data_IF_310687793345
#
_entry.id   IF_310687793345
#
_cell.length_a   1.000
_cell.length_b   1.000
_cell.length_c   1.000
_cell.angle_alpha   90.00
_cell.angle_beta   90.00
_cell.angle_gamma   90.00
#
_symmetry.space_group_name_H-M   'P 1'
#
loop_
_entity.id
_entity.type
_entity.pdbx_description
1 polymer ?
#
# COMPACT_ATOMS: atom_id res chain seq x y z
N UNK A 1 23.70 -59.56 24.94
CA UNK A 1 22.13 -58.53 24.54
C UNK A 1 22.18 -58.96 23.21
N UNK A 2 21.05 -59.31 23.03
CA UNK A 2 20.81 -59.63 21.56
C UNK A 2 20.98 -58.31 20.45
N UNK A 3 21.45 -58.42 18.95
CA UNK A 3 21.90 -56.99 18.57
C UNK A 3 20.30 -56.97 17.79
N UNK A 4 19.38 -57.29 17.66
CA UNK A 4 17.73 -56.74 17.47
C UNK A 4 17.13 -55.85 18.29
N UNK A 5 17.64 -55.58 19.69
CA UNK A 5 17.61 -54.42 20.01
C UNK A 5 17.69 -52.97 20.04
N UNK A 6 19.56 -53.20 19.80
CA UNK A 6 20.22 -51.84 18.91
C UNK A 6 19.50 -51.56 17.59
N UNK A 7 19.16 -52.42 16.74
CA UNK A 7 18.83 -51.78 15.63
C UNK A 7 17.40 -51.19 15.25
N UNK A 8 16.61 -51.60 16.62
CA UNK A 8 15.21 -51.15 16.46
C UNK A 8 15.15 -49.36 17.41
N UNK A 9 16.40 -49.09 18.14
CA UNK A 9 16.71 -47.74 18.60
C UNK A 9 17.60 -47.06 17.70
N UNK A 10 18.54 -47.43 17.00
CA UNK A 10 18.69 -46.68 15.77
C UNK A 10 17.42 -46.10 14.73
N UNK A 11 16.68 -47.06 13.94
CA UNK A 11 15.89 -46.95 13.61
C UNK A 11 14.75 -46.34 14.06
N UNK A 12 14.98 -46.14 15.36
CA UNK A 12 13.20 -45.10 16.19
C UNK A 12 14.42 -43.27 16.15
N UNK A 13 15.54 -43.76 16.47
CA UNK A 13 16.26 -42.24 16.28
C UNK A 13 16.36 -41.56 14.86
N UNK A 14 16.85 -42.33 13.60
CA UNK A 14 16.24 -42.30 12.74
C UNK A 14 15.34 -41.51 12.39
N UNK A 15 14.33 -42.21 12.57
CA UNK A 15 12.92 -41.20 12.30
C UNK A 15 12.38 -40.13 13.38
N UNK A 16 12.92 -40.15 14.63
CA UNK A 16 12.84 -38.88 15.37
C UNK A 16 13.83 -38.04 15.10
N UNK A 17 15.00 -38.62 14.27
CA UNK A 17 15.76 -37.01 13.26
C UNK A 17 14.99 -36.94 12.15
N UNK A 18 14.70 -37.69 11.15
CA UNK A 18 13.91 -37.45 10.26
C UNK A 18 12.29 -36.90 10.37
N UNK A 19 12.01 -37.58 11.57
CA UNK A 19 10.59 -35.63 12.14
C UNK A 19 11.05 -35.10 12.73
N UNK A 20 11.71 -34.39 13.45
CA UNK A 20 12.71 -32.96 13.50
C UNK A 20 13.53 -32.37 12.38
N UNK A 21 13.65 -33.10 11.38
CA UNK A 21 14.34 -32.35 10.22
C UNK A 21 13.35 -31.84 9.63
N UNK A 22 12.13 -33.02 9.27
CA UNK A 22 11.00 -31.98 8.88
C UNK A 22 10.03 -30.67 9.45
N UNK A 23 10.22 -30.54 10.78
CA UNK A 23 9.93 -28.85 10.94
C UNK A 23 10.53 -28.11 10.34
N UNK A 24 10.08 -27.87 9.13
CA UNK A 24 10.39 -26.89 7.78
C UNK A 24 10.32 -25.79 8.46
N UNK A 25 10.98 -24.85 9.14
CA UNK A 25 11.22 -23.87 9.63
C UNK A 25 10.53 -22.82 8.67
N UNK A 26 8.95 -22.50 8.90
CA UNK A 26 8.22 -21.78 8.36
C UNK A 26 8.51 -20.58 8.18
N UNK A 27 8.81 -19.81 6.83
CA UNK A 27 9.35 -18.56 6.19
C UNK A 27 8.60 -17.71 6.76
N UNK A 28 8.85 -16.20 7.09
CA UNK A 28 8.07 -15.47 7.05
C UNK A 28 7.57 -15.10 5.95
N UNK A 29 7.34 -15.18 4.89
CA UNK A 29 6.75 -15.25 3.66
C UNK A 29 5.30 -16.05 3.41
N UNK A 30 5.96 -17.88 3.72
CA UNK A 30 5.34 -18.58 4.11
C UNK A 30 4.15 -18.92 5.25
N UNK A 31 4.08 -18.17 6.03
CA UNK A 31 2.93 -17.85 7.43
C UNK A 31 2.65 -16.92 6.80
N UNK A 32 2.62 -15.39 5.75
CA UNK A 32 2.22 -14.83 5.51
C UNK A 32 1.04 -15.29 4.27
N UNK A 33 1.74 -15.58 3.19
CA UNK A 33 0.49 -16.14 2.34
C UNK A 33 0.07 -17.07 2.72
N UNK A 34 0.44 -18.23 3.61
CA UNK A 34 -0.69 -19.43 4.22
C UNK A 34 -2.00 -18.37 5.43
N UNK A 35 -1.60 -17.38 6.08
CA UNK A 35 -2.52 -16.49 6.81
C UNK A 35 -4.02 -15.83 6.37
N UNK A 36 -2.90 -14.76 4.60
CA UNK A 36 -3.96 -14.36 4.09
C UNK A 36 -4.66 -15.11 3.01
N UNK A 37 -4.24 -16.42 2.55
CA UNK A 37 -5.19 -17.62 1.88
C UNK A 37 -6.42 -17.46 3.36
N UNK A 38 -6.12 -18.12 4.30
CA UNK A 38 -7.50 -18.07 5.13
C UNK A 38 -8.28 -16.86 5.44
N UNK A 39 -8.21 -15.76 5.49
CA UNK A 39 -8.70 -14.33 4.60
C UNK A 39 -9.12 -14.60 3.26
N UNK A 40 -9.28 -15.24 2.64
CA UNK A 40 -9.93 -15.56 1.36
C UNK A 40 -8.74 -14.34 0.30
N UNK A 41 -7.91 -14.09 0.54
CA UNK A 41 -6.95 -13.47 -0.59
C UNK A 41 -5.87 -14.84 -1.15
N UNK A 42 -6.24 -14.46 -2.90
CA UNK A 42 -5.88 -15.15 -3.35
C UNK A 42 -4.52 -14.23 -3.71
N UNK A 43 -3.42 -15.98 -4.53
CA UNK A 43 -2.14 -15.10 -4.73
C UNK A 43 -1.75 -16.15 -5.95
N UNK A 44 -1.36 -15.42 -7.69
CA UNK A 44 -1.07 -15.99 -8.76
C UNK A 44 0.46 -15.80 -8.12
N UNK A 45 1.22 -16.51 -9.20
CA UNK A 45 2.94 -16.44 -9.29
C UNK A 45 3.29 -16.05 -10.76
N UNK A 46 2.52 -15.73 -11.69
CA UNK A 46 2.72 -14.92 -13.11
C UNK A 46 2.19 -13.36 -13.42
N UNK A 47 2.81 -13.17 -11.97
CA UNK A 47 2.93 -11.23 -12.20
C UNK A 47 4.06 -10.35 -12.31
N UNK A 48 4.09 -9.57 -13.42
CA UNK A 48 5.47 -8.64 -13.23
C UNK A 48 4.89 -7.42 -12.09
N UNK A 49 5.77 -7.06 -11.48
CA UNK A 49 5.89 -5.41 -10.54
C UNK A 49 6.90 -5.00 -11.34
N UNK A 50 6.71 -3.58 -11.43
CA UNK A 50 7.39 -2.51 -12.00
C UNK A 50 7.30 -1.49 -10.49
N UNK A 51 8.62 -0.98 -10.01
CA UNK A 51 8.41 -0.09 -8.85
C UNK A 51 8.35 1.47 -9.37
N UNK A 52 7.49 2.24 -9.22
CA UNK A 52 7.37 3.80 -9.42
C UNK A 52 8.08 4.81 -8.39
N UNK A 53 8.89 5.09 -8.35
CA UNK A 53 9.71 5.30 -7.04
C UNK A 53 9.70 6.91 -7.20
N UNK A 54 9.10 7.58 -7.97
CA UNK A 54 8.95 9.11 -8.15
C UNK A 54 7.50 9.47 -8.81
N UNK A 55 7.24 10.93 -8.52
CA UNK A 55 5.91 11.11 -9.43
C UNK A 55 5.78 11.17 -11.14
N UNK A 56 7.47 11.63 -11.15
CA UNK A 56 7.58 11.58 -12.55
C UNK A 56 7.77 10.32 -13.36
N UNK A 57 8.34 9.32 -12.89
CA UNK A 57 8.24 7.69 -13.34
C UNK A 57 6.72 7.32 -13.45
N UNK A 58 5.98 7.69 -11.90
CA UNK A 58 5.00 7.17 -11.74
C UNK A 58 3.70 7.78 -13.53
N UNK A 59 3.75 9.10 -13.63
CA UNK A 59 3.25 10.14 -14.46
C UNK A 59 3.62 9.54 -16.29
N UNK A 60 4.99 9.55 -16.27
CA UNK A 60 5.68 9.03 -17.32
C UNK A 60 5.16 7.47 -17.68
N UNK A 61 5.40 6.46 -16.92
CA UNK A 61 4.36 5.36 -17.49
C UNK A 61 3.10 5.26 -17.29
N UNK A 62 2.41 6.00 -16.51
CA UNK A 62 0.97 5.78 -16.61
C UNK A 62 0.58 6.84 -18.19
N UNK A 63 0.98 7.59 -18.32
CA UNK A 63 0.59 8.00 -19.66
C UNK A 63 1.20 7.39 -21.02
N UNK A 64 1.96 6.86 -20.62
CA UNK A 64 2.48 6.24 -22.46
C UNK A 64 1.85 4.70 -22.12
N UNK A 65 1.29 4.30 -20.54
CA UNK A 65 0.53 2.82 -21.22
C UNK A 65 -1.35 3.57 -21.44
N UNK A 66 -1.63 4.45 -20.69
CA UNK A 66 -3.05 5.27 -21.13
C UNK A 66 -2.96 5.53 -22.66
N UNK A 67 -2.19 6.45 -23.46
CA UNK A 67 -1.93 6.31 -24.90
C UNK A 67 -2.16 5.01 -25.73
N UNK A 68 -1.70 4.03 -25.16
CA UNK A 68 -1.63 2.39 -25.78
C UNK A 68 -3.16 1.46 -25.47
N UNK A 69 -3.82 2.21 -24.34
CA UNK A 69 -5.11 1.62 -24.19
C UNK A 69 -6.16 1.69 -25.46
N UNK A 70 -7.07 0.45 -25.50
CA UNK A 70 -7.61 -0.23 -26.92
C UNK A 70 -9.27 -0.09 -26.40
N UNK A 71 -9.73 -0.50 -25.14
CA UNK A 71 -11.09 -1.20 -25.00
C UNK A 71 -11.05 0.09 -23.24
N UNK A 72 -10.62 -0.11 -21.70
CA UNK A 72 -10.79 0.53 -21.40
C UNK A 72 -9.85 1.16 -20.61
N UNK A 73 -10.46 2.09 -19.61
CA UNK A 73 -8.76 2.50 -18.45
C UNK A 73 -9.98 3.22 -17.56
N UNK A 74 -9.55 2.54 -16.41
CA UNK A 74 -10.52 2.47 -15.00
C UNK A 74 -9.53 3.60 -14.12
N UNK A 75 -10.08 4.87 -13.10
CA UNK A 75 -9.27 5.03 -11.97
C UNK A 75 -10.21 5.41 -11.04
N UNK A 76 -9.64 4.83 -9.72
CA UNK A 76 -9.70 5.16 -8.75
C UNK A 76 -9.07 5.99 -7.81
N UNK A 77 -9.22 7.47 -7.56
CA UNK A 77 -8.19 7.98 -6.59
C UNK A 77 -8.55 8.68 -5.40
N UNK A 78 -7.82 8.87 -4.55
CA UNK A 78 -8.96 9.50 -3.19
C UNK A 78 -8.92 11.06 -3.85
N UNK A 79 -7.66 11.61 -4.53
CA UNK A 79 -8.21 12.94 -4.91
C UNK A 79 -7.64 13.01 -6.75
N UNK A 80 -8.31 13.70 -7.65
CA UNK A 80 -7.48 14.46 -8.79
C UNK A 80 -7.23 15.96 -8.07
N UNK A 81 -5.85 16.23 -8.08
CA UNK A 81 -6.21 17.75 -7.77
C UNK A 81 -6.07 18.79 -9.08
N UNK A 82 -7.04 19.61 -8.86
CA UNK A 82 -6.99 20.70 -10.22
C UNK A 82 -5.80 21.40 -10.47
N UNK A 83 -4.73 21.07 -10.99
CA UNK A 83 -3.45 21.11 -11.39
C UNK A 83 -3.06 20.62 -12.38
N UNK A 84 -1.61 21.17 -13.04
CA UNK A 84 -1.17 20.83 -14.83
C UNK A 84 -1.46 18.88 -14.62
N UNK A 85 -0.57 18.29 -13.84
CA UNK A 85 -0.36 17.13 -13.76
C UNK A 85 -2.11 16.18 -14.11
N UNK A 86 -3.37 16.94 -13.36
CA UNK A 86 -4.42 16.23 -13.49
C UNK A 86 -5.25 16.19 -14.87
N UNK A 87 -4.72 17.61 -15.19
CA UNK A 87 -5.37 18.42 -16.54
C UNK A 87 -4.96 17.85 -17.76
N UNK A 88 -3.47 17.07 -17.82
CA UNK A 88 -2.67 16.63 -18.72
C UNK A 88 -3.35 15.03 -18.67
N UNK A 89 -3.81 14.67 -17.81
CA UNK A 89 -4.44 13.53 -17.39
C UNK A 89 -6.11 13.33 -17.94
N UNK A 90 -6.66 14.35 -18.02
CA UNK A 90 -8.23 14.63 -18.80
C UNK A 90 -8.15 14.59 -20.14
N UNK A 91 -6.78 15.75 -20.40
CA UNK A 91 -7.02 15.57 -22.25
C UNK A 91 -6.38 14.56 -22.51
N UNK A 92 -5.32 13.57 -22.24
CA UNK A 92 -5.12 11.98 -22.84
C UNK A 92 -6.71 11.24 -22.36
N UNK A 93 -6.86 11.45 -21.49
CA UNK A 93 -8.03 10.34 -21.80
C UNK A 93 -9.26 10.89 -22.54
N UNK A 94 -9.33 12.04 -22.89
CA UNK A 94 -10.90 12.62 -23.61
C UNK A 94 -10.16 12.36 -24.70
N UNK A 95 -8.94 12.28 -25.24
CA UNK A 95 -8.36 11.47 -26.83
C UNK A 95 -8.65 10.31 -26.44
N UNK A 96 -8.52 9.46 -25.45
CA UNK A 96 -8.90 7.98 -26.04
C UNK A 96 -10.26 7.56 -25.77
N UNK A 97 -11.11 8.84 -24.74
CA UNK A 97 -12.65 8.60 -25.47
C UNK A 97 -13.19 8.59 -26.73
N UNK A 98 -12.43 9.62 -27.12
CA UNK A 98 -12.65 10.16 -28.75
C UNK A 98 -12.18 9.30 -29.79
N UNK A 99 -11.22 8.27 -28.99
CA UNK A 99 -11.09 7.07 -29.90
C UNK A 99 -12.23 5.79 -29.69
N UNK A 100 -13.02 6.01 -28.53
CA UNK A 100 -14.15 4.46 -28.42
C UNK A 100 -13.57 4.19 -27.39
N UNK A 101 -12.23 4.52 -26.63
CA UNK A 101 -12.47 3.64 -25.18
C UNK A 101 -13.14 3.82 -23.99
N UNK A 102 -13.44 2.81 -23.25
CA UNK A 102 -14.61 3.26 -21.96
C UNK A 102 -13.83 4.09 -20.82
N UNK A 103 -13.85 5.27 -20.58
CA UNK A 103 -13.41 6.28 -19.25
C UNK A 103 -13.99 5.94 -18.33
N UNK A 104 -13.58 5.58 -17.35
CA UNK A 104 -14.62 5.70 -16.00
C UNK A 104 -13.33 5.92 -14.97
N UNK A 105 -14.08 7.13 -14.22
CA UNK A 105 -13.43 7.91 -13.03
C UNK A 105 -13.74 7.84 -11.65
N UNK A 106 -13.20 8.02 -10.68
CA UNK A 106 -14.03 7.94 -9.19
C UNK A 106 -12.59 8.28 -8.62
N UNK A 107 -13.46 9.30 -7.29
CA UNK A 107 -12.59 10.19 -6.65
C UNK A 107 -13.37 10.27 -5.16
N UNK A 108 -12.93 10.44 -3.97
CA UNK A 108 -13.42 10.34 -2.92
C UNK A 108 -14.14 11.84 -2.84
N UNK A 109 -15.03 11.84 -1.89
CA UNK A 109 -15.89 13.32 -1.75
C UNK A 109 -14.89 14.38 -0.87
N UNK A 110 -14.63 13.72 0.43
CA UNK A 110 -13.67 13.86 1.58
C UNK A 110 -12.53 14.64 0.88
N UNK A 111 -11.73 13.43 0.53
CA UNK A 111 -10.29 13.40 -0.28
C UNK A 111 -10.46 14.41 -1.56
N UNK A 112 -11.06 15.17 -2.03
CA UNK A 112 -11.57 16.31 -2.88
C UNK A 112 -11.76 17.52 -2.33
N UNK A 113 -12.55 17.38 -1.37
CA UNK A 113 -12.54 19.05 -0.86
C UNK A 113 -11.64 19.07 0.22
N UNK A 114 -10.90 18.43 0.99
CA UNK A 114 -9.85 18.49 1.88
C UNK A 114 -8.64 18.72 1.25
N UNK A 115 -8.65 18.90 -0.45
CA UNK A 115 -7.58 19.37 -0.81
C UNK A 115 -7.72 20.95 -1.44
N UNK A 116 -6.44 21.36 -1.70
CA UNK A 116 -6.64 23.04 -1.41
C UNK A 116 -6.78 23.68 -3.43
N UNK A 117 -7.00 22.91 -4.04
CA UNK A 117 -7.67 22.59 -5.47
C UNK A 117 -7.84 21.75 -5.97
N UNK A 118 -9.61 21.49 -5.02
CA UNK A 118 -10.51 20.49 -5.33
C UNK A 118 -11.03 20.34 -6.82
N UNK A 119 -11.69 19.39 -7.08
CA UNK A 119 -12.16 19.43 -8.68
C UNK A 119 -13.59 20.36 -8.53
N UNK A 120 -14.32 21.35 -9.43
CA UNK A 120 -15.43 22.09 -8.51
C UNK A 120 -16.47 21.49 -9.56
N UNK A 121 -17.77 21.52 -8.85
CA UNK A 121 -18.74 20.84 -10.17
C UNK A 121 -18.69 21.20 -11.34
N UNK A 122 -18.47 22.64 -11.77
CA UNK A 122 -17.84 23.52 -13.39
C UNK A 122 -17.23 22.28 -13.59
N UNK A 123 -15.74 22.16 -13.11
CA UNK A 123 -14.82 21.14 -14.14
C UNK A 123 -15.57 19.84 -14.37
N UNK A 124 -15.83 18.88 -12.95
CA UNK A 124 -16.66 17.82 -13.58
C UNK A 124 -17.43 17.86 -14.44
N UNK A 125 -18.57 18.53 -14.33
CA UNK A 125 -19.52 18.93 -15.64
C UNK A 125 -18.63 18.81 -16.84
N UNK A 126 -17.41 19.59 -17.08
CA UNK A 126 -16.66 19.80 -18.14
C UNK A 126 -15.89 18.61 -18.71
N UNK A 127 -15.57 17.83 -17.74
CA UNK A 127 -14.90 16.43 -17.83
C UNK A 127 -15.70 15.29 -18.44
N UNK A 128 -16.86 15.32 -18.24
CA UNK A 128 -18.00 14.37 -18.06
C UNK A 128 -18.78 14.71 -19.80
N UNK A 129 -18.48 15.99 -20.44
CA UNK A 129 -18.90 16.60 -21.55
C UNK A 129 -17.37 16.09 -22.77
N UNK A 130 -16.65 15.74 -22.18
CA UNK A 130 -15.78 15.38 -22.85
C UNK A 130 -15.74 14.19 -23.01
N UNK A 131 -16.22 12.82 -22.80
CA UNK A 131 -16.79 12.05 -22.26
C UNK A 131 -16.29 10.78 -21.51
N UNK A 132 -15.86 11.33 -20.54
CA UNK A 132 -15.32 10.77 -19.22
C UNK A 132 -16.27 10.82 -18.17
N UNK A 133 -16.39 9.49 -17.65
CA UNK A 133 -17.45 9.10 -16.83
C UNK A 133 -16.96 9.47 -15.58
N UNK A 134 -17.06 10.30 -14.62
CA UNK A 134 -16.58 10.54 -13.50
C UNK A 134 -17.29 11.09 -12.34
N UNK A 135 -17.25 10.19 -11.78
CA UNK A 135 -17.72 10.32 -10.27
C UNK A 135 -17.48 10.27 -8.73
N UNK A 136 -18.11 11.05 -7.89
CA UNK A 136 -17.94 11.47 -6.35
C UNK A 136 -18.16 10.29 -5.61
N UNK A 137 -17.43 9.31 -4.90
CA UNK A 137 -17.82 8.86 -4.45
C UNK A 137 -18.22 9.52 -2.71
N UNK A 138 -19.52 9.20 -1.85
CA UNK A 138 -19.81 9.58 -0.95
C UNK A 138 -19.12 11.26 -0.51
N UNK A 139 -19.90 12.31 -1.66
CA UNK A 139 -19.67 13.32 -1.12
C UNK A 139 -20.12 13.52 0.26
N UNK A 140 -19.41 14.96 1.04
CA UNK A 140 -19.96 15.32 2.05
C UNK A 140 -21.13 16.29 1.91
N UNK A 141 -22.37 16.35 2.59
CA UNK A 141 -23.34 17.06 2.09
C UNK A 141 -23.94 17.52 3.56
N UNK A 142 -23.98 18.70 4.34
CA UNK A 142 -24.47 19.21 5.10
C UNK A 142 -26.10 19.15 4.96
N UNK A 143 -26.70 18.56 6.15
CA UNK A 143 -26.12 18.36 7.74
C UNK A 143 -25.43 16.62 7.65
N UNK A 144 -25.70 16.13 6.86
CA UNK A 144 -24.60 14.61 7.21
C UNK A 144 -23.47 14.56 7.11
N UNK A 145 -22.62 15.22 8.19
CA UNK A 145 -21.37 15.20 8.73
C UNK A 145 -20.97 13.77 8.92
N UNK A 146 -21.94 13.01 9.26
CA UNK A 146 -21.57 11.37 9.85
C UNK A 146 -20.86 10.62 8.34
N UNK A 147 -20.80 11.01 7.26
CA UNK A 147 -19.93 10.50 6.06
C UNK A 147 -18.23 10.73 6.14
N UNK A 148 -18.02 11.35 7.41
CA UNK A 148 -16.97 11.84 7.64
C UNK A 148 -15.74 10.33 7.54
N UNK A 149 -16.22 9.15 7.67
CA UNK A 149 -15.09 7.66 7.88
C UNK A 149 -15.99 7.48 6.64
N UNK A 150 -15.04 5.95 6.39
CA UNK A 150 -15.28 5.07 5.37
C UNK A 150 -14.86 5.95 4.28
N UNK A 151 -13.63 6.26 4.21
CA UNK A 151 -13.15 7.31 2.79
C UNK A 151 -12.34 6.16 1.88
N UNK A 152 -13.05 6.45 0.83
CA UNK A 152 -12.03 5.54 -0.47
C UNK A 152 -10.56 6.29 -0.05
N UNK A 153 -9.49 5.89 0.61
CA UNK A 153 -8.00 5.86 0.08
C UNK A 153 -7.60 5.33 -0.85
N UNK A 154 -8.16 4.58 -1.46
CA UNK A 154 -7.30 3.87 -2.48
C UNK A 154 -6.87 4.55 -3.65
N UNK A 155 -5.50 4.27 -4.64
CA UNK A 155 -5.21 4.69 -5.88
C UNK A 155 -5.17 3.45 -6.59
N UNK A 156 -5.95 3.34 -7.61
CA UNK A 156 -6.27 2.20 -8.53
C UNK A 156 -6.15 2.91 -9.73
N UNK A 157 -5.71 2.14 -11.31
CA UNK A 157 -5.13 2.36 -12.38
C UNK A 157 -5.77 1.29 -12.71
N UNK A 158 -6.71 0.77 -13.50
CA UNK A 158 -6.44 -0.71 -14.22
C UNK A 158 -6.67 -0.03 -15.88
N UNK A 159 -6.14 -0.72 -17.09
CA UNK A 159 -5.80 -0.43 -18.43
C UNK A 159 -6.10 -1.63 -19.15
N UNK A 160 -7.33 -1.76 -19.97
CA UNK A 160 -7.57 -3.04 -20.71
C UNK A 160 -7.83 -4.14 -20.12
N UNK A 161 -7.42 -4.38 -18.71
CA UNK A 161 -7.59 -5.26 -18.24
C UNK A 161 -6.40 -5.94 -17.66
N UNK A 162 -5.63 -5.48 -18.44
CA UNK A 162 -4.10 -6.20 -18.67
C UNK A 162 -2.55 -5.23 -17.69
N UNK A 163 -3.10 -4.07 -17.56
CA UNK A 163 -1.86 -3.32 -16.67
C UNK A 163 -2.53 -2.49 -15.75
N UNK A 164 -2.00 -2.67 -14.45
CA UNK A 164 -2.53 -1.94 -13.27
C UNK A 164 -1.74 -1.61 -12.53
N UNK A 165 -1.74 -0.34 -11.68
CA UNK A 165 -1.26 0.56 -10.94
C UNK A 165 -1.64 0.65 -9.58
N UNK A 166 -1.02 0.59 -8.58
CA UNK A 166 -1.41 0.95 -7.18
C UNK A 166 -0.21 1.48 -6.54
N UNK A 167 -0.45 2.04 -5.59
CA UNK A 167 0.20 2.20 -4.35
C UNK A 167 -0.12 3.61 -3.35
N UNK A 168 0.75 4.41 -2.98
CA UNK A 168 0.52 5.84 -2.17
C UNK A 168 0.10 7.73 -3.16
N UNK A 169 0.48 7.05 -4.41
CA UNK A 169 0.64 8.76 -5.50
C UNK A 169 -1.01 8.92 -6.10
N UNK A 170 -1.33 10.09 -5.39
CA UNK A 170 -2.82 10.88 -6.09
C UNK A 170 -2.14 11.64 -7.40
N UNK A 171 -3.25 12.01 -8.01
CA UNK A 171 -3.28 12.53 -8.79
C UNK A 171 -2.89 14.02 -9.16
N UNK A 172 -0.98 14.55 -8.93
CA UNK A 172 -1.10 16.20 -8.26
C UNK A 172 0.32 16.22 -8.71
N UNK A 173 0.65 17.64 -9.06
CA UNK A 173 1.26 18.51 -9.27
C UNK A 173 3.25 18.20 -8.31
N UNK A 174 2.61 17.95 -7.02
CA UNK A 174 3.42 17.83 -5.77
C UNK A 174 4.29 16.64 -5.73
N UNK A 175 3.59 16.00 -6.70
CA UNK A 175 4.57 14.37 -6.62
C UNK A 175 5.90 14.55 -7.61
N UNK A 176 5.70 15.47 -8.26
CA UNK A 176 6.93 15.83 -9.16
C UNK A 176 7.59 17.14 -8.92
N UNK A 177 7.15 18.08 -8.36
CA UNK A 177 7.78 19.20 -8.06
C UNK A 177 8.33 19.32 -6.69
N UNK A 178 7.31 18.64 -5.62
CA UNK A 178 7.33 19.29 -4.09
C UNK A 178 6.54 20.12 -3.47
N UNK A 179 6.74 20.90 -2.79
CA UNK A 179 5.96 21.76 -2.30
C UNK A 179 6.98 22.70 -1.54
N UNK A 180 6.25 23.81 -1.60
CA UNK A 180 7.08 25.00 -0.30
C UNK A 180 7.29 24.57 1.09
N UNK A 181 5.96 23.78 1.53
CA UNK A 181 6.24 23.21 2.91
C UNK A 181 6.89 22.47 3.15
N UNK A 182 7.28 21.47 2.94
CA UNK A 182 7.46 20.30 3.01
C UNK A 182 8.68 20.25 2.14
N UNK A 183 9.32 20.78 1.21
CA UNK A 183 10.18 20.65 0.38
C UNK A 183 10.05 19.26 -0.66
N UNK A 184 11.07 18.44 -1.32
CA UNK A 184 10.33 17.33 -2.05
C UNK A 184 9.46 16.69 -1.38
N UNK A 185 8.67 15.80 -2.51
CA UNK A 185 7.43 14.70 -1.70
C UNK A 185 8.07 13.24 -2.26
N UNK A 186 8.22 12.62 -1.63
CA UNK A 186 8.79 10.79 -2.06
C UNK A 186 7.69 9.85 -1.77
N UNK A 187 7.09 9.27 -2.65
CA UNK A 187 6.23 8.17 -2.96
C UNK A 187 6.23 7.04 -3.24
N UNK A 188 5.78 5.84 -3.28
CA UNK A 188 5.77 4.85 -3.78
C UNK A 188 4.45 4.22 -5.02
N UNK A 189 4.70 4.14 -5.83
CA UNK A 189 4.02 3.59 -6.64
C UNK A 189 4.19 2.15 -6.87
N UNK A 190 3.56 1.05 -8.12
CA UNK A 190 3.65 -0.30 -8.60
C UNK A 190 2.84 -0.37 -9.92
N UNK A 191 3.37 -0.57 -11.11
CA UNK A 191 2.65 -1.30 -12.00
C UNK A 191 2.70 -2.53 -12.14
N UNK A 192 1.43 -3.05 -11.95
CA UNK A 192 1.29 -4.73 -12.31
C UNK A 192 0.76 -5.20 -13.59
N UNK A 193 1.48 -6.41 -14.04
CA UNK A 193 0.80 -7.46 -15.32
C UNK A 193 0.85 -8.56 -14.64
N UNK A 194 -0.33 -9.38 -15.09
CA UNK A 194 -0.14 -10.42 -14.77
C UNK A 194 -2.10 -10.81 -14.16
N UNK A 195 -2.13 -11.65 -13.22
CA UNK A 195 -3.33 -12.19 -12.83
C UNK A 195 -3.94 -11.29 -11.93
N UNK A 196 -3.05 -10.53 -11.08
CA UNK A 196 -3.79 -9.59 -10.14
C UNK A 196 -4.05 -8.25 -10.48
N UNK A 197 -4.06 -7.89 -11.81
CA UNK A 197 -4.34 -6.92 -12.77
C UNK A 197 -6.04 -7.49 -12.10
N UNK A 198 -6.64 -8.66 -12.09
CA UNK A 198 -8.02 -9.47 -12.44
C UNK A 198 -8.45 -8.55 -10.60
N UNK A 199 -7.48 -8.59 -9.68
CA UNK A 199 -7.79 -8.21 -8.57
C UNK A 199 -8.20 -6.53 -8.16
N UNK A 200 -7.47 -6.31 -8.70
CA UNK A 200 -7.63 -4.38 -8.45
C UNK A 200 -8.70 -4.35 -9.47
N UNK A 201 -9.22 -4.64 -10.60
CA UNK A 201 -9.92 -4.72 -11.65
C UNK A 201 -11.43 -4.56 -10.56
N UNK A 202 -11.60 -6.12 -10.36
CA UNK A 202 -12.91 -6.23 -9.26
C UNK A 202 -12.84 -5.52 -8.17
N UNK A 203 -11.76 -5.25 -7.67
CA UNK A 203 -12.08 -3.57 -6.57
C UNK A 203 -12.43 -2.54 -7.38
N UNK A 204 -11.93 -2.00 -8.38
CA UNK A 204 -12.67 -1.19 -8.96
C UNK A 204 -14.00 -1.16 -9.56
N UNK A 205 -14.82 -1.83 -9.94
CA UNK A 205 -15.79 -2.23 -10.55
C UNK A 205 -17.23 -2.40 -9.30
N UNK A 206 -16.77 -3.25 -8.39
CA UNK A 206 -17.39 -3.15 -7.33
C UNK A 206 -17.56 -1.93 -6.43
N UNK A 207 -16.65 -1.05 -6.28
CA UNK A 207 -16.75 0.65 -5.67
C UNK A 207 -17.20 1.33 -6.43
N UNK A 208 -16.96 0.77 -8.42
CA UNK A 208 -17.70 2.14 -8.98
C UNK A 208 -19.42 1.65 -9.38
N UNK A 209 -19.64 0.33 -9.20
CA UNK A 209 -21.45 -0.20 -9.23
C UNK A 209 -22.05 0.46 -7.59
N UNK A 210 -21.03 0.15 -6.26
CA UNK A 210 -21.48 0.78 -5.28
C UNK A 210 -21.60 2.82 -5.42
N UNK A 211 -20.74 3.11 -6.00
CA UNK A 211 -21.03 4.54 -6.43
C UNK A 211 -22.23 5.01 -7.13
N UNK A 212 -22.35 4.36 -7.97
CA UNK A 212 -23.05 5.04 -9.42
C UNK A 212 -24.10 4.13 -9.46
N UNK A 213 -24.64 2.94 -8.67
CA UNK A 213 -25.76 2.55 -8.97
C UNK A 213 -25.99 1.64 -10.47
N UNK A 214 -24.91 1.50 -11.05
CA UNK A 214 -24.67 1.18 -11.96
C UNK A 214 -24.13 -0.67 -11.88
N UNK A 215 -25.02 -1.42 -13.01
CA UNK A 215 -24.40 -2.95 -13.27
C UNK A 215 -23.43 -3.46 -13.96
N UNK A 216 -22.13 -2.71 -14.37
CA UNK A 216 -20.87 -2.63 -14.71
C UNK A 216 -19.97 -3.85 -14.31
N UNK A 217 -20.33 -5.08 -15.50
CA UNK A 217 -19.83 -6.22 -15.34
C UNK A 217 -19.48 -7.18 -16.91
N UNK A 218 -18.38 -7.31 -17.21
CA UNK A 218 -18.13 -8.76 -18.09
C UNK A 218 -16.94 -8.93 -18.39
N UNK A 219 -16.53 -9.92 -18.71
CA UNK A 219 -15.26 -11.16 -18.99
C UNK A 219 -14.30 -9.80 -19.84
N UNK A 220 -14.96 -8.92 -20.91
CA UNK A 220 -13.93 -8.02 -21.06
C UNK A 220 -13.04 -6.96 -20.43
N UNK A 221 -13.48 -6.97 -19.14
CA UNK A 221 -12.31 -6.22 -18.59
C UNK A 221 -11.41 -7.33 -17.57
N UNK A 222 -11.31 -8.06 -17.69
CA UNK A 222 -10.85 -9.09 -17.24
C UNK A 222 -9.41 -9.73 -18.02
N UNK A 223 -8.50 -9.83 -17.92
CA UNK A 223 -7.23 -10.56 -18.24
C UNK A 223 -7.67 -11.94 -18.40
N UNK A 224 -7.66 -13.04 -19.54
CA UNK A 224 -8.11 -14.32 -19.55
C UNK A 224 -8.91 -14.69 -19.57
N UNK A 225 -10.15 -13.86 -19.29
CA UNK A 225 -11.62 -13.73 -19.47
C UNK A 225 -12.26 -14.00 -18.00
N UNK A 226 -13.21 -14.19 -18.25
CA UNK A 226 -13.87 -15.50 -16.98
C UNK A 226 -14.52 -16.87 -17.37
N UNK A 227 -14.06 -17.39 -16.57
CA UNK A 227 -14.97 -18.75 -16.89
C UNK A 227 -16.42 -19.16 -14.93
N UNK A 228 -17.33 -19.23 -15.44
CA UNK A 228 -18.37 -19.41 -13.96
C UNK A 228 -17.98 -18.34 -13.15
N UNK A 229 -17.78 -17.40 -13.46
CA UNK A 229 -17.79 -16.26 -12.61
C UNK A 229 -16.42 -16.11 -12.30
N UNK A 230 -15.62 -17.35 -12.33
CA UNK A 230 -13.91 -17.47 -11.74
C UNK A 230 -13.23 -16.59 -13.17
N UNK A 231 -12.02 -16.53 -12.55
CA UNK A 231 -10.98 -15.86 -13.61
C UNK A 231 -10.47 -16.92 -13.87
N UNK A 232 -10.07 -17.00 -15.40
CA UNK A 232 -9.36 -18.29 -16.06
C UNK A 232 -7.95 -17.42 -15.46
N UNK A 233 -7.04 -18.16 -15.06
CA UNK A 233 -5.96 -17.57 -15.09
C UNK A 233 -4.88 -17.70 -15.76
N UNK A 234 -4.40 -16.30 -16.66
CA UNK A 234 -2.86 -17.18 -17.26
C UNK A 234 -2.00 -17.90 -17.21
N UNK A 235 -1.14 -18.99 -17.76
CA UNK A 235 -0.35 -20.11 -17.13
C UNK A 235 0.71 -18.88 -17.09
N UNK A 236 1.77 -19.23 -16.69
CA UNK A 236 3.20 -18.23 -16.01
C UNK A 236 3.64 -18.88 -17.71
N UNK A 237 4.16 -17.47 -18.29
CA UNK A 237 5.40 -17.80 -19.90
C UNK A 237 6.36 -18.29 -19.16
N UNK A 238 7.19 -19.47 -19.34
CA UNK A 238 8.69 -19.18 -18.88
C UNK A 238 9.54 -18.81 -19.54
N UNK A 239 9.19 -18.29 -20.67
CA UNK A 239 9.99 -17.07 -21.29
C UNK A 239 10.28 -15.71 -21.05
N UNK A 240 9.43 -15.55 -20.28
CA UNK A 240 9.39 -14.25 -19.28
C UNK A 240 9.48 -14.43 -17.14
N UNK A 241 10.45 -14.20 -17.24
CA UNK A 241 10.77 -14.52 -15.77
C UNK A 241 10.73 -13.65 -14.86
N UNK A 242 10.82 -12.04 -15.41
CA UNK A 242 10.15 -10.69 -14.72
C UNK A 242 8.82 -10.97 -14.54
N UNK A 243 7.84 -12.29 -14.88
CA UNK A 243 6.98 -12.21 -14.96
C UNK A 243 6.28 -13.42 -13.93
N UNK A 244 6.99 -14.22 -13.21
CA UNK A 244 6.59 -14.90 -12.41
C UNK A 244 7.04 -14.70 -10.71
N UNK A 245 6.31 -13.41 -10.59
CA UNK A 245 6.46 -12.98 -9.28
C UNK A 245 5.24 -13.19 -8.66
N UNK A 246 5.17 -14.39 -7.30
CA UNK A 246 4.06 -14.61 -6.74
C UNK A 246 3.82 -12.57 -5.72
N UNK A 247 2.38 -12.55 -6.30
CA UNK A 247 1.47 -11.08 -6.03
C UNK A 247 0.16 -11.62 -5.15
N UNK A 248 -0.53 -10.80 -4.13
CA UNK A 248 -1.57 -10.69 -3.77
C UNK A 248 -2.27 -9.54 -3.51
N UNK A 249 -3.19 -9.51 -3.53
CA UNK A 249 -4.00 -7.91 -3.18
C UNK A 249 -4.78 -7.90 -1.59
N UNK A 250 -4.79 -6.85 -1.01
CA UNK A 250 -4.63 -7.15 0.26
C UNK A 250 -6.21 -5.93 0.03
N UNK A 251 -7.54 -6.27 -0.01
CA UNK A 251 -8.58 -5.49 -0.06
C UNK A 251 -9.22 -5.02 1.23
N UNK A 252 -9.06 -3.98 2.10
CA UNK A 252 -9.94 -3.59 3.30
C UNK A 252 -10.95 -2.69 2.96
N UNK A 253 -11.92 -3.16 3.15
CA UNK A 253 -13.13 -2.50 3.13
C UNK A 253 -14.17 -2.85 4.40
N UNK A 254 -14.52 -1.58 5.02
CA UNK A 254 -14.83 -1.03 6.56
C UNK A 254 -16.19 -1.87 6.85
N UNK A 255 -16.94 -2.60 6.31
CA UNK A 255 -18.08 -3.75 6.35
C UNK A 255 -17.31 -5.16 6.35
N UNK A 256 -16.70 -5.28 5.75
CA UNK A 256 -16.45 -7.05 5.10
C UNK A 256 -14.96 -7.41 5.24
N UNK A 257 -14.11 -6.45 5.51
CA UNK A 257 -12.66 -6.77 5.81
C UNK A 257 -11.71 -6.07 6.77
N UNK A 258 -12.70 -5.39 7.83
CA UNK A 258 -11.99 -4.31 8.13
C UNK A 258 -10.93 -4.66 9.29
N UNK A 259 -10.39 -5.77 9.24
CA UNK A 259 -8.97 -6.17 10.37
C UNK A 259 -8.31 -6.44 9.21
N UNK A 260 -8.11 -7.23 7.80
CA UNK A 260 -7.32 -7.70 7.22
C UNK A 260 -5.64 -6.79 7.23
N UNK A 261 -6.12 -5.83 7.09
CA UNK A 261 -5.01 -4.64 7.12
C UNK A 261 -4.06 -4.71 8.21
N UNK A 262 -4.36 -4.76 9.30
CA UNK A 262 -4.08 -4.65 10.66
C UNK A 262 -3.72 -5.76 10.97
N UNK A 263 -4.38 -6.85 10.82
CA UNK A 263 -3.68 -8.28 10.45
C UNK A 263 -2.69 -8.57 10.19
N UNK A 264 -2.48 -8.11 8.65
CA UNK A 264 -1.51 -8.64 8.07
C UNK A 264 -0.28 -7.86 8.48
N UNK A 265 -0.02 -6.63 8.71
CA UNK A 265 0.70 -5.71 9.35
C UNK A 265 1.20 -6.89 10.79
N UNK A 266 0.28 -6.95 11.91
CA UNK A 266 0.61 -7.68 12.91
C UNK A 266 1.38 -8.95 12.70
N UNK A 267 0.64 -10.17 11.31
CA UNK A 267 1.47 -11.44 11.04
C UNK A 267 2.85 -11.44 10.69
N UNK A 268 2.51 -10.19 9.91
CA UNK A 268 4.04 -10.14 8.76
C UNK A 268 5.12 -9.73 10.46
N UNK A 269 5.26 -8.60 11.04
CA UNK A 269 5.90 -8.49 12.01
C UNK A 269 5.98 -9.69 13.09
N UNK A 270 5.57 -10.36 13.19
CA UNK A 270 5.55 -11.39 14.35
C UNK A 270 5.98 -12.64 13.76
N UNK A 271 5.78 -12.70 12.20
CA UNK A 271 6.68 -14.22 11.37
C UNK A 271 7.39 -13.65 10.98
N UNK A 272 8.24 -12.19 11.39
CA UNK A 272 9.87 -11.78 11.00
C UNK A 272 10.59 -12.48 11.55
N UNK A 273 12.10 -13.28 11.38
CA UNK A 273 13.42 -13.76 11.97
C UNK A 273 14.30 -12.92 12.21
N UNK A 274 14.64 -12.18 10.86
CA UNK A 274 15.63 -11.65 10.54
C UNK A 274 15.56 -9.83 10.59
N UNK A 275 14.58 -9.42 9.56
CA UNK A 275 14.92 -7.86 9.34
C UNK A 275 13.39 -7.92 9.61
N UNK A 276 13.06 -6.40 9.65
CA UNK A 276 11.22 -5.45 9.68
C UNK A 276 12.59 -3.99 9.11
N UNK A 277 12.06 -3.65 7.58
CA UNK A 277 12.64 -2.14 7.16
C UNK A 277 10.78 -1.24 6.99
N UNK A 278 10.21 -0.46 7.39
CA UNK A 278 9.26 0.05 7.32
C UNK A 278 8.98 1.54 7.09
N UNK A 279 8.75 1.89 6.12
CA UNK A 279 7.94 3.35 5.82
C UNK A 279 7.13 3.83 6.06
N UNK A 280 6.09 5.26 6.94
CA UNK A 280 5.29 5.17 6.58
C UNK A 280 5.30 6.76 7.37
N UNK A 281 4.00 7.17 6.71
CA UNK A 281 4.11 9.14 7.30
C UNK A 281 3.86 8.85 8.31
N UNK A 282 2.58 8.28 8.41
CA UNK A 282 1.20 8.74 9.70
C UNK A 282 1.82 7.55 10.22
N UNK A 283 2.68 7.51 10.80
CA UNK A 283 3.25 6.09 11.72
C UNK A 283 2.18 6.65 13.65
N UNK A 284 0.88 6.73 13.77
CA UNK A 284 0.32 6.69 14.87
C UNK A 284 -0.40 5.05 15.10
N UNK A 285 0.75 4.28 15.23
CA UNK A 285 0.45 3.03 15.55
C UNK A 285 -0.40 2.50 16.96
N UNK A 286 -1.55 1.47 16.98
CA UNK A 286 -2.06 0.92 17.84
C UNK A 286 -1.63 -0.02 18.90
N UNK A 287 -2.28 -0.10 20.04
CA UNK A 287 -1.36 -1.34 20.81
C UNK A 287 -1.08 -2.35 20.67
N UNK A 288 -1.89 -3.20 19.48
CA UNK A 288 -1.28 -4.38 18.31
C UNK A 288 0.33 -4.20 18.18
N UNK A 289 0.41 -3.57 17.19
CA UNK A 289 1.25 -3.31 16.41
C UNK A 289 2.39 -2.73 17.42
N UNK A 290 2.10 -1.88 18.33
CA UNK A 290 3.59 -1.53 19.01
C UNK A 290 4.02 -2.61 19.69
N UNK A 291 3.02 -3.52 20.30
CA UNK A 291 3.39 -4.84 21.26
C UNK A 291 4.10 -5.82 20.06
N UNK A 292 3.63 -5.55 18.57
CA UNK A 292 4.06 -6.86 17.66
C UNK A 292 5.91 -6.29 17.15
N UNK A 293 5.94 -5.18 17.22
CA UNK A 293 7.52 -4.22 17.14
C UNK A 293 8.13 -4.60 18.45
N UNK A 294 7.72 -4.70 19.72
CA UNK A 294 8.24 -4.33 20.69
C UNK A 294 8.92 -6.45 20.63
N UNK A 295 8.05 -7.42 20.59
CA UNK A 295 8.48 -8.83 20.73
C UNK A 295 9.22 -8.94 19.41
N UNK A 296 9.15 -8.52 18.46
CA UNK A 296 10.13 -8.73 17.35
C UNK A 296 11.49 -8.45 17.79
N UNK A 297 12.18 -7.09 18.10
CA UNK A 297 12.93 -6.61 18.86
C UNK A 297 13.76 -7.96 19.92
N UNK A 298 12.68 -7.82 20.73
CA UNK A 298 13.45 -9.01 21.95
C UNK A 298 13.58 -10.30 21.10
N UNK A 299 12.68 -10.70 20.02
CA UNK A 299 13.48 -11.54 19.32
C UNK A 299 14.62 -11.86 18.89
N UNK A 300 15.21 -10.45 18.45
CA UNK A 300 16.79 -10.22 18.03
C UNK A 300 16.55 -9.87 16.55
N UNK A 301 14.61 -9.44 16.10
CA UNK A 301 14.85 -9.09 14.65
C UNK A 301 15.65 -7.66 14.62
N UNK A 302 15.57 -7.53 13.75
CA UNK A 302 16.52 -5.96 13.41
C UNK A 302 15.32 -5.19 12.74
N UNK A 303 15.13 -4.08 13.70
CA UNK A 303 13.92 -3.55 13.12
C UNK A 303 14.12 -1.92 12.93
N UNK A 304 13.73 -1.63 11.55
CA UNK A 304 14.34 -0.18 11.22
C UNK A 304 12.86 0.67 10.91
N UNK A 305 12.75 1.65 11.51
CA UNK A 305 11.65 2.46 10.96
C UNK A 305 11.97 3.94 10.36
N UNK A 306 11.59 4.55 8.84
CA UNK A 306 11.51 5.55 8.58
C UNK A 306 10.92 6.24 8.69
N UNK A 307 10.54 7.83 8.82
CA UNK A 307 9.82 8.97 8.97
C UNK A 307 10.25 9.93 8.46
N UNK A 308 9.55 10.71 8.12
CA UNK A 308 9.60 12.45 7.71
C UNK A 308 9.75 12.99 9.12
N UNK A 309 10.86 14.44 9.08
CA UNK A 309 10.40 15.53 9.83
C UNK A 309 9.78 16.53 9.67
N UNK A 310 9.48 16.15 8.01
CA UNK A 310 8.38 17.06 7.87
C UNK A 310 6.68 16.64 7.40
N UNK A 311 6.14 17.17 8.02
CA UNK A 311 4.56 16.47 7.17
C UNK A 311 3.47 17.63 6.45
N UNK A 312 2.92 16.94 5.96
CA UNK A 312 1.38 18.15 5.18
C UNK A 312 0.78 18.54 6.15
N UNK A 313 0.43 17.52 7.42
CA UNK A 313 -0.86 17.91 7.74
C UNK A 313 0.18 18.40 9.53
N UNK A 314 -1.00 19.47 10.07
CA UNK A 314 -0.49 19.84 11.41
C UNK A 314 -0.77 18.58 12.54
N UNK A 315 -0.45 18.60 13.29
CA UNK A 315 -0.40 18.14 14.57
C UNK A 315 0.02 16.75 14.20
N UNK A 316 0.12 15.90 13.53
CA UNK A 316 0.04 14.47 12.97
C UNK A 316 1.54 14.32 13.04
N UNK A 317 2.76 15.35 12.51
CA UNK A 317 4.26 15.10 12.85
C UNK A 317 4.19 15.00 14.89
N UNK A 318 3.90 15.35 15.26
CA UNK A 318 4.23 15.45 16.80
C UNK A 318 3.46 14.52 17.54
N UNK A 319 2.50 13.54 16.93
CA UNK A 319 1.83 12.36 17.23
C UNK A 319 2.85 11.22 17.01
N UNK A 320 3.54 11.29 15.82
CA UNK A 320 4.11 10.50 15.09
C UNK A 320 5.54 10.48 15.70
N UNK A 321 5.88 11.52 16.07
CA UNK A 321 7.38 11.65 16.55
C UNK A 321 7.63 11.32 18.00
N UNK A 322 5.79 11.40 19.12
CA UNK A 322 6.01 10.62 20.28
C UNK A 322 5.80 9.02 20.15
N UNK A 323 5.21 8.70 18.87
CA UNK A 323 5.45 7.34 19.02
C UNK A 323 6.62 6.45 18.70
N UNK A 324 7.39 7.39 17.43
CA UNK A 324 8.73 6.52 17.32
C UNK A 324 9.68 6.83 18.37
N UNK A 325 9.63 7.68 19.06
CA UNK A 325 10.50 8.05 20.17
C UNK A 325 9.98 6.54 21.19
N UNK A 326 8.65 6.32 21.58
CA UNK A 326 8.79 5.57 22.54
C UNK A 326 8.61 3.82 21.76
N UNK A 327 9.17 3.92 20.60
CA UNK A 327 9.14 2.20 19.76
C UNK A 327 11.17 2.45 20.09
N UNK A 328 11.79 3.66 19.68
CA UNK A 328 13.15 4.14 19.76
C UNK A 328 13.40 3.10 21.30
N UNK A 329 12.88 3.91 22.53
CA UNK A 329 13.31 3.61 23.76
C UNK A 329 13.14 1.50 23.69
N UNK A 330 12.42 1.44 23.12
CA UNK A 330 12.47 -0.50 22.81
C UNK A 330 13.06 -0.84 22.33
N UNK A 331 14.52 -0.21 21.33
CA UNK A 331 15.57 -1.23 20.56
C UNK A 331 14.87 -1.14 18.83
N UNK A 332 13.82 -0.11 18.60
CA UNK A 332 13.43 -0.12 17.26
C UNK A 332 14.68 1.24 16.64
N UNK A 333 15.05 1.12 16.06
CA UNK A 333 16.23 1.95 14.73
C UNK A 333 15.25 3.06 14.26
N UNK A 334 15.00 4.13 14.51
CA UNK A 334 14.11 4.85 14.23
C UNK A 334 15.27 6.27 13.18
N UNK A 335 15.01 6.16 11.45
CA UNK A 335 15.59 7.10 11.31
C UNK A 335 14.59 8.12 10.36
N UNK A 336 15.17 9.39 11.10
CA UNK A 336 14.45 10.86 10.84
C UNK A 336 14.86 10.93 9.41
N UNK A 337 14.03 11.38 8.15
CA UNK A 337 14.34 11.51 7.26
C UNK A 337 14.26 13.16 6.81
N UNK A 338 15.43 14.06 6.21
CA UNK A 338 15.11 15.39 6.78
C UNK A 338 14.96 16.12 5.13
N UNK A 339 15.21 15.10 3.99
CA UNK A 339 15.09 16.21 2.26
C UNK A 339 13.90 16.71 2.69
N UNK A 340 12.72 16.20 2.72
CA UNK A 340 11.13 16.42 2.51
C UNK A 340 10.35 15.53 3.08
N UNK A 341 8.85 15.61 2.32
CA UNK A 341 8.02 14.51 3.03
C UNK A 341 8.37 13.16 2.24
N UNK A 342 8.61 11.93 2.99
CA UNK A 342 8.09 10.86 2.82
C UNK A 342 6.87 10.08 2.89
N UNK A 343 6.08 10.33 2.02
CA UNK A 343 4.95 9.70 2.29
C UNK A 343 4.50 8.59 1.36
N UNK A 344 5.88 7.62 1.38
CA UNK A 344 5.77 5.79 0.68
C UNK A 344 4.99 5.49 2.36
N UNK A 345 4.39 3.95 1.67
CA UNK A 345 3.72 2.71 2.65
C UNK A 345 4.04 1.69 2.22
N UNK A 346 5.06 1.06 2.76
CA UNK A 346 5.92 0.29 1.96
C UNK A 346 6.30 -0.52 3.95
N UNK A 347 6.12 -1.75 4.19
CA UNK A 347 6.92 -2.86 4.00
C UNK A 347 7.83 -3.95 3.70
N UNK A 348 9.19 -4.25 4.12
CA UNK A 348 9.93 -5.34 3.71
C UNK A 348 9.93 -5.72 4.90
N UNK A 349 10.16 -7.31 4.84
CA UNK A 349 10.29 -8.49 5.75
C UNK A 349 11.42 -9.44 5.52
N UNK A 350 12.38 -9.69 6.32
CA UNK A 350 13.42 -10.83 5.81
C UNK A 350 14.03 -10.97 4.56
N UNK A 351 13.95 -9.60 4.16
CA UNK A 351 14.37 -9.57 2.24
C UNK A 351 13.78 -10.83 1.71
N UNK A 352 12.59 -11.01 1.81
CA UNK A 352 11.76 -11.78 1.29
C UNK A 352 10.21 -11.66 0.55
N UNK A 353 9.68 -10.68 1.36
CA UNK A 353 8.75 -10.42 0.85
C UNK A 353 8.42 -8.84 0.95
N UNK A 354 7.56 -7.51 0.63
CA UNK A 354 7.53 -6.50 0.62
C UNK A 354 6.16 -5.99 0.09
N UNK A 355 5.62 -5.04 0.50
CA UNK A 355 4.18 -4.53 0.39
C UNK A 355 4.47 -2.83 -0.68
N UNK A 356 3.45 -2.48 -1.43
CA UNK A 356 2.94 -1.31 -1.94
C UNK A 356 1.95 -0.80 -2.03
N UNK A 357 1.36 -0.30 -1.24
CA UNK A 357 -0.15 0.58 -1.57
C UNK A 357 -0.84 1.47 -0.76
N UNK A 358 -1.57 1.85 -0.45
CA UNK A 358 -2.08 3.18 -0.21
C UNK A 358 -2.50 3.09 1.32
N UNK A 359 -2.43 2.00 2.51
CA UNK A 359 -2.38 1.85 3.53
C UNK A 359 -1.44 3.02 4.94
N UNK A 360 -1.97 3.65 5.52
CA UNK A 360 -1.49 4.21 6.26
C UNK A 360 -1.28 3.52 7.11
N UNK A 361 -0.57 3.63 8.44
CA UNK A 361 -0.32 2.60 9.76
C UNK A 361 -0.39 3.89 11.16
N UNK A 362 -2.07 4.32 10.52
CA UNK A 362 -2.73 5.06 11.33
C UNK A 362 -4.14 4.56 11.54
N UNK A 363 -4.99 5.16 12.98
CA UNK A 363 -6.59 4.79 13.05
C UNK A 363 -7.08 4.37 11.88
N UNK A 364 -6.97 5.72 11.09
CA UNK A 364 -8.28 5.76 9.53
C UNK A 364 -7.93 4.29 8.82
N UNK A 365 -6.60 4.55 8.45
CA UNK A 365 -6.82 3.56 7.41
C UNK A 365 -6.65 1.84 7.88
N UNK A 366 -6.27 1.83 9.08
CA UNK A 366 -6.56 0.49 10.00
C UNK A 366 -7.51 -0.17 10.30
N UNK A 367 -8.83 1.16 10.56
CA UNK A 367 -9.68 0.60 11.37
C UNK A 367 -11.45 1.28 10.32
N UNK A 368 -11.08 2.39 9.74
CA UNK A 368 -12.57 3.35 8.59
C UNK A 368 -12.26 2.95 7.01
N UNK A 369 -10.84 3.39 6.72
CA UNK A 369 -10.94 3.72 4.75
C UNK A 369 -10.79 2.33 4.13
N UNK A 370 -11.27 2.25 2.82
CA UNK A 370 -11.28 1.69 2.11
C UNK A 370 -9.37 1.41 1.25
N UNK A 371 -9.07 0.61 1.93
CA UNK A 371 -7.53 0.81 1.61
C UNK A 371 -6.83 -0.51 1.08
N UNK A 372 -6.20 -0.54 -0.08
CA UNK A 372 -5.28 -1.84 -1.04
C UNK A 372 -4.26 -1.60 -0.59
N UNK A 373 -3.24 -3.31 -0.85
CA UNK A 373 -1.63 -2.97 -0.48
C UNK A 373 -1.48 -4.30 -1.44
N UNK A 374 -1.02 -4.41 -2.65
CA UNK A 374 -0.01 -5.47 -2.92
C UNK A 374 1.19 -5.80 -2.13
N UNK A 375 0.73 -7.56 -2.01
CA UNK A 375 1.54 -8.12 -0.88
C UNK A 375 2.50 -8.99 -2.29
N UNK A 376 3.77 -8.71 -2.39
CA UNK A 376 4.48 -9.24 -2.99
C UNK A 376 5.70 -9.71 -2.77
N UNK A 377 5.76 -11.15 -3.27
CA UNK A 377 6.63 -12.42 -2.68
C UNK A 377 7.62 -12.49 -3.46
N UNK A 378 8.70 -11.84 -3.56
CA UNK A 378 9.88 -11.85 -4.28
C UNK A 378 10.76 -10.69 -3.81
N UNK A 379 12.10 -11.68 -3.62
CA UNK A 379 13.35 -11.30 -3.33
C UNK A 379 14.15 -9.98 -3.82
N UNK A 380 13.99 -10.36 -5.20
CA UNK A 380 14.15 -9.00 -6.27
C UNK A 380 14.11 -7.61 -5.73
N UNK A 381 12.72 -8.00 -5.96
CA UNK A 381 11.75 -6.10 -5.74
C UNK A 381 12.17 -5.81 -4.24
N UNK A 382 12.02 -7.16 -3.45
CA UNK A 382 11.97 -6.70 -1.76
C UNK A 382 13.63 -6.20 -1.72
N UNK A 383 14.60 -6.84 -2.04
CA UNK A 383 15.60 -6.17 -2.51
C UNK A 383 16.23 -4.57 -2.69
N UNK A 384 15.09 -4.34 -4.15
CA UNK A 384 15.26 -2.98 -4.62
C UNK A 384 14.46 -1.76 -3.93
N UNK A 385 13.33 -2.21 -2.57
CA UNK A 385 12.88 -1.40 -1.80
C UNK A 385 13.94 -1.26 -0.71
N UNK A 386 14.45 -2.74 -0.32
CA UNK A 386 15.66 -2.02 0.84
C UNK A 386 16.91 -1.52 0.45
N UNK A 387 17.00 -1.52 -0.88
CA UNK A 387 18.15 -0.26 -1.43
C UNK A 387 17.92 1.06 -1.47
N UNK A 388 16.68 1.13 -1.86
CA UNK A 388 16.21 2.36 -1.93
C UNK A 388 15.91 2.97 -0.04
N UNK A 389 15.35 2.29 0.70
CA UNK A 389 15.65 2.62 2.02
C UNK A 389 16.84 2.95 2.14
N UNK A 390 17.87 2.04 2.36
CA UNK A 390 19.40 2.23 2.69
C UNK A 390 19.82 3.86 2.25
N UNK A 391 19.46 4.08 0.57
CA UNK A 391 19.77 5.23 -0.18
C UNK A 391 19.26 6.42 0.67
N UNK A 392 17.79 6.51 1.18
CA UNK A 392 17.14 7.52 1.82
C UNK A 392 17.85 7.49 3.48
N UNK A 393 18.40 6.44 3.65
CA UNK A 393 18.65 6.41 4.89
C UNK A 393 19.81 7.14 5.29
N UNK A 394 20.98 7.35 4.19
CA UNK A 394 21.98 7.97 4.17
C UNK A 394 22.09 9.66 4.17
N UNK A 395 20.38 10.08 4.10
CA UNK A 395 19.90 11.28 3.76
C UNK A 395 19.44 11.63 5.48
N UNK A 396 19.16 10.51 6.34
CA UNK A 396 18.85 10.53 7.32
C UNK A 396 19.52 10.90 8.55
N UNK A 397 18.66 11.25 10.22
CA UNK A 397 19.64 11.22 11.49
C UNK A 397 18.67 10.10 12.25
N UNK A 398 19.84 8.91 12.88
CA UNK A 398 19.19 8.39 13.75
C UNK A 398 18.73 8.75 14.70
N UNK A 399 17.43 8.46 15.46
CA UNK A 399 17.08 8.94 16.54
C UNK A 399 17.36 8.26 17.97
N UNK A 400 17.91 9.24 18.84
CA UNK A 400 18.18 8.60 19.97
C UNK A 400 18.24 9.59 20.91
N UNK A 401 17.86 9.37 22.03
CA UNK A 401 17.79 10.35 23.29
C UNK A 401 18.57 11.80 23.24
N UNK A 402 19.63 11.42 22.71
CA UNK A 402 20.84 12.89 22.63
C UNK A 402 19.65 13.58 21.37
N UNK A 403 19.10 13.18 20.61
CA UNK A 403 18.84 13.27 19.09
C UNK A 403 17.25 14.20 19.34
N UNK A 404 16.42 13.29 20.14
CA UNK A 404 15.30 13.57 20.67
C UNK A 404 14.93 14.84 21.25
N UNK A 405 16.48 14.99 22.38
CA UNK A 405 16.25 15.90 23.45
C UNK A 405 16.84 17.47 22.88
N UNK A 406 17.40 17.45 21.72
CA UNK A 406 17.78 18.60 20.71
C UNK A 406 16.32 18.91 19.39
N UNK A 407 16.19 17.43 18.96
CA UNK A 407 14.88 17.77 17.86
C UNK A 407 13.58 18.62 18.85
N UNK A 408 13.16 18.20 20.05
CA UNK A 408 11.92 18.49 20.34
C UNK A 408 12.55 18.75 21.77
N UNK A 409 11.53 20.57 22.06
CA UNK A 409 11.49 21.16 23.00
C UNK A 409 10.78 20.73 23.99
N UNK A 410 10.71 20.93 25.35
CA UNK A 410 9.59 20.82 26.33
C UNK A 410 8.06 20.71 25.89
N UNK A 411 7.82 21.35 25.26
CA UNK A 411 6.62 22.00 24.82
C UNK A 411 6.03 20.90 24.02
N UNK A 412 6.85 21.00 22.69
CA UNK A 412 6.58 19.59 21.82
C UNK A 412 6.55 18.63 22.02
N UNK A 413 7.18 18.16 22.95
CA UNK A 413 6.73 17.27 23.45
C UNK A 413 5.57 16.48 24.13
N UNK A 414 5.02 17.69 25.24
CA UNK A 414 3.84 17.46 25.42
C UNK A 414 2.59 18.04 24.62
N UNK A 415 3.04 18.39 23.48
CA UNK A 415 2.05 18.73 22.16
C UNK A 415 1.59 17.07 21.96
N UNK A 416 3.02 16.19 21.48
CA UNK A 416 3.16 15.25 21.23
C UNK A 416 2.12 14.12 21.87
N UNK A 417 2.80 14.12 23.53
CA UNK A 417 2.00 13.07 24.16
C UNK A 417 0.30 13.86 24.02
N UNK A 418 -0.24 14.31 24.47
CA UNK A 418 -1.62 15.10 23.97
C UNK A 418 -1.94 14.75 22.66
N UNK A 419 -1.42 15.37 21.28
CA UNK A 419 -1.94 14.44 20.05
C UNK A 419 -1.65 13.25 19.97
N UNK A 420 -1.22 12.40 20.42
CA UNK A 420 -1.38 11.01 20.65
C UNK A 420 -2.43 10.48 21.46
N UNK A 421 -3.06 10.95 22.36
CA UNK A 421 -4.37 10.92 23.12
C UNK A 421 -5.22 10.56 21.71
N UNK A 422 -5.05 11.44 21.08
CA UNK A 422 -6.25 11.98 19.73
C UNK A 422 -5.78 10.58 18.81
N UNK A 423 -4.62 10.19 18.70
CA UNK A 423 -4.64 9.28 17.81
C UNK A 423 -5.87 8.49 17.17
N UNK A 424 -7.06 7.59 18.14
CA UNK A 424 -7.67 6.83 17.79
C UNK A 424 -8.53 7.56 16.26
N UNK A 425 -8.51 8.86 16.23
CA UNK A 425 -9.11 10.10 15.44
C UNK A 425 -8.53 10.78 14.31
N UNK A 426 -7.22 10.18 14.39
CA UNK A 426 -6.35 11.07 13.69
C UNK A 426 -5.63 10.12 12.54
#
# INVERSE_FOLDING_TARGET
MRPQFLKRYVIFFILLLGCLVFAYAQTADSVIVNQLRKEGITFSCNNSVTLLTSGQEKFDDLFKAIRQARSSIHLEYFNFRNDSIANLLFNLLEEKAQEGVEVRALFDGFGNDSNNRPLRRKQIQDIRRRGIEIYEFDPIRFPFVNHIFHRDHRKIVVIDGQIAYTGGMNVADYYIKGTRVVGTWNDMHCRLEGNEVNSLQRIFLRMWNKTTHQNIQGAQYYRGGLSDGHFIGLKPDPRNPAGHKMVGIINREPHTSNTIIRRFYTDAINGAKDSIKLINPYLTLNATLKRALRRAVKRGVKVEIMVSTHSDIPLTPDCVFYNVHQLMRHGVRVWMYTPGFHHTKVIMVDGRFCTVGSANLNARSLNFDYEENAVIIDRCTTAQLSHLFDRDKAQSFLLTQASWNRFRSPWKKFVGWFAHLLAPFL
#
